data_IF_294813298114
#
_entry.id   IF_294813298114
#
_cell.length_a   1.000
_cell.length_b   1.000
_cell.length_c   1.000
_cell.angle_alpha   90.00
_cell.angle_beta   90.00
_cell.angle_gamma   90.00
#
_symmetry.space_group_name_H-M   'P 1'
#
loop_
_entity.id
_entity.type
_entity.pdbx_description
1 polymer ?
#
# COMPACT_ATOMS: atom_id res chain seq x y z
N UNK A 1 0.34 -12.21 -14.34
CA UNK A 1 0.48 -10.88 -14.29
C UNK A 1 0.29 -9.76 -13.54
N UNK A 2 -1.20 -10.02 -13.51
CA UNK A 2 -2.20 -9.08 -12.41
C UNK A 2 -1.59 -9.44 -11.33
N UNK A 3 -1.46 -10.34 -10.22
CA UNK A 3 -0.69 -10.92 -9.33
C UNK A 3 0.49 -9.95 -9.12
N UNK A 4 1.96 -9.81 -9.90
CA UNK A 4 3.00 -9.71 -10.26
C UNK A 4 2.78 -8.11 -9.79
N UNK A 5 1.90 -7.42 -10.77
CA UNK A 5 1.67 -6.24 -10.59
C UNK A 5 0.86 -5.32 -9.81
N UNK A 6 0.37 -6.34 -8.64
CA UNK A 6 -0.68 -5.67 -7.06
C UNK A 6 0.90 -5.97 -5.97
N UNK A 7 1.73 -6.72 -6.32
CA UNK A 7 2.70 -7.04 -5.71
C UNK A 7 3.97 -5.75 -5.64
N UNK A 8 4.31 -5.47 -6.96
CA UNK A 8 4.61 -4.25 -7.35
C UNK A 8 4.47 -2.94 -6.80
N UNK A 9 2.89 -2.83 -7.01
CA UNK A 9 2.26 -1.54 -6.20
C UNK A 9 2.52 -1.96 -4.74
N UNK A 10 2.05 -2.76 -4.55
CA UNK A 10 2.26 -3.14 -2.46
C UNK A 10 3.76 -2.44 -2.15
N UNK A 11 4.83 -2.75 -2.74
CA UNK A 11 5.89 -2.59 -2.35
C UNK A 11 6.31 -1.22 -2.67
N UNK A 12 5.80 -0.84 -3.65
CA UNK A 12 6.16 0.61 -4.01
C UNK A 12 5.44 1.40 -3.02
N UNK A 13 4.01 0.97 -2.46
CA UNK A 13 3.42 1.97 -1.77
C UNK A 13 4.07 2.18 -0.26
N UNK A 14 4.87 0.54 0.27
CA UNK A 14 5.91 0.47 1.02
C UNK A 14 6.90 1.71 1.52
N UNK A 15 7.54 1.91 -0.05
CA UNK A 15 8.64 2.99 -0.06
C UNK A 15 8.58 4.16 -0.06
N UNK A 16 7.40 4.32 -0.83
CA UNK A 16 6.21 5.77 -0.51
C UNK A 16 6.47 6.15 0.42
N UNK A 17 5.42 5.09 1.67
CA UNK A 17 5.45 5.12 2.93
C UNK A 17 7.08 5.85 3.77
N UNK A 18 7.68 4.93 3.77
CA UNK A 18 8.85 5.28 4.08
C UNK A 18 9.78 6.92 3.97
N UNK A 19 9.58 6.89 2.38
CA UNK A 19 9.81 8.39 1.74
C UNK A 19 9.01 9.23 2.76
N UNK A 20 7.81 8.59 2.70
CA UNK A 20 7.22 9.88 3.58
C UNK A 20 7.09 10.50 4.93
N UNK A 21 7.91 9.01 5.59
CA UNK A 21 8.43 9.18 7.17
C UNK A 21 9.38 10.29 7.38
N UNK A 22 10.41 10.36 5.99
CA UNK A 22 11.87 10.78 6.32
C UNK A 22 11.05 12.14 6.37
N UNK A 23 9.97 12.97 5.60
CA UNK A 23 9.36 13.99 5.12
C UNK A 23 8.52 14.65 6.16
N UNK A 24 8.49 13.96 7.22
CA UNK A 24 7.11 14.47 8.57
C UNK A 24 5.92 15.01 7.70
N UNK A 25 5.49 14.15 6.95
CA UNK A 25 4.66 14.70 6.03
C UNK A 25 2.99 13.92 6.56
N UNK A 26 2.47 14.89 7.62
CA UNK A 26 1.48 14.29 8.48
C UNK A 26 0.26 13.35 7.70
N UNK A 27 0.17 13.85 6.94
CA UNK A 27 -1.05 13.12 5.95
C UNK A 27 -0.90 12.35 4.67
N UNK A 28 0.32 12.55 4.95
CA UNK A 28 0.97 12.19 3.19
C UNK A 28 0.63 10.54 3.00
N UNK A 29 1.13 9.61 3.84
CA UNK A 29 0.51 8.04 4.03
C UNK A 29 -0.86 7.86 3.48
N UNK A 30 -1.89 8.56 4.06
CA UNK A 30 -3.14 9.10 3.97
C UNK A 30 -3.42 9.20 2.50
N UNK A 31 -2.73 10.17 2.10
CA UNK A 31 -2.66 11.05 0.52
C UNK A 31 -2.25 9.59 -0.07
N UNK A 32 -1.06 9.10 -0.23
CA UNK A 32 -1.03 7.50 -1.23
C UNK A 32 -1.63 6.45 -1.22
N UNK A 33 -2.40 6.25 0.19
CA UNK A 33 -3.32 5.57 0.21
C UNK A 33 -4.46 5.82 -0.72
N UNK A 34 -4.96 7.02 -0.84
CA UNK A 34 -6.24 7.28 -2.03
C UNK A 34 -5.57 7.29 -3.18
N UNK A 35 -4.64 7.86 -3.39
CA UNK A 35 -4.22 7.46 -4.50
C UNK A 35 -4.25 6.48 -5.14
N UNK A 36 -3.57 5.11 -4.31
CA UNK A 36 -3.48 4.02 -4.89
C UNK A 36 -5.05 3.14 -4.87
N UNK A 37 -5.58 3.55 -4.58
CA UNK A 37 -7.31 2.82 -4.00
C UNK A 37 -7.77 3.40 -5.53
N UNK A 38 -7.87 4.78 -5.81
CA UNK A 38 -8.48 5.85 -7.07
C UNK A 38 -7.63 4.99 -7.96
N UNK A 39 -6.35 4.52 -8.31
CA UNK A 39 -5.64 3.50 -9.22
C UNK A 39 -6.22 2.06 -9.55
N UNK A 40 -6.20 1.65 -8.22
CA UNK A 40 -7.13 0.08 -8.42
C UNK A 40 -8.26 0.42 -8.88
N UNK A 41 -9.50 1.74 -8.45
CA UNK A 41 -10.85 1.15 -8.73
C UNK A 41 -10.97 2.10 -10.60
N UNK A 42 -9.94 2.40 -11.50
CA UNK A 42 -10.30 3.16 -12.26
C UNK A 42 -9.11 3.11 -13.84
N UNK A 43 -7.81 2.88 -12.63
CA UNK A 43 -6.85 3.27 -13.87
C UNK A 43 -5.96 1.70 -14.31
N UNK A 44 -5.76 1.02 -12.64
CA UNK A 44 -4.87 -0.38 -13.23
C UNK A 44 -6.03 -1.57 -13.88
N UNK A 45 -7.22 -1.65 -13.48
CA UNK A 45 -8.20 -2.65 -14.49
C UNK A 45 -7.81 -1.97 -16.29
N UNK A 46 -7.99 -1.18 -16.64
CA UNK A 46 -8.11 -0.84 -18.03
C UNK A 46 -6.88 -1.29 -18.61
N UNK A 47 -5.95 -1.71 -17.98
CA UNK A 47 -4.24 -1.74 -18.82
C UNK A 47 -4.54 -3.41 -18.60
N UNK A 48 -5.22 -4.03 -18.36
CA UNK A 48 -5.04 -5.51 -18.29
C UNK A 48 -6.63 -5.77 -19.19
N UNK A 49 -7.11 -4.71 -19.66
CA UNK A 49 -8.61 -5.30 -20.40
C UNK A 49 -8.00 -5.60 -22.04
N UNK A 50 -8.54 -7.26 -22.44
CA UNK A 50 -8.43 -7.40 -23.74
C UNK A 50 -8.81 -6.61 -24.39
N UNK A 51 -8.51 -6.93 -25.98
CA UNK A 51 -8.83 -6.02 -26.88
C UNK A 51 -10.44 -6.77 -27.26
N UNK A 52 -11.40 -5.49 -27.64
CA UNK A 52 -12.46 -6.42 -28.46
C UNK A 52 -12.28 -6.60 -29.66
N UNK A 53 -12.61 -8.11 -29.70
CA UNK A 53 -12.79 -8.78 -30.92
C UNK A 53 -14.13 -8.63 -31.35
N UNK A 54 -14.00 -8.38 -32.77
CA UNK A 54 -15.46 -8.26 -33.61
C UNK A 54 -15.90 -9.38 -34.09
N UNK A 55 -15.38 -10.57 -33.82
CA UNK A 55 -16.46 -11.99 -34.43
C UNK A 55 -16.84 -13.02 -33.37
N UNK A 56 -16.86 -12.56 -31.95
CA UNK A 56 -16.67 -13.51 -31.21
C UNK A 56 -18.04 -12.80 -29.77
N UNK A 57 -19.01 -13.62 -29.63
CA UNK A 57 -20.03 -13.15 -28.46
C UNK A 57 -18.70 -12.99 -27.19
N UNK A 58 -19.51 -11.22 -27.44
CA UNK A 58 -19.01 -10.31 -26.46
C UNK A 58 -19.13 -10.49 -24.63
N UNK A 59 -18.70 -11.86 -24.14
CA UNK A 59 -18.99 -11.98 -22.84
C UNK A 59 -18.06 -11.06 -21.86
N UNK A 60 -18.75 -9.76 -22.07
CA UNK A 60 -18.11 -8.98 -20.83
C UNK A 60 -17.45 -9.72 -19.24
N UNK A 61 -17.43 -10.59 -19.51
CA UNK A 61 -16.94 -11.69 -18.38
C UNK A 61 -15.80 -11.45 -18.21
N UNK A 62 -14.58 -11.46 -18.60
CA UNK A 62 -13.39 -11.26 -18.42
C UNK A 62 -13.00 -9.81 -17.84
N UNK A 63 -13.62 -8.73 -18.74
CA UNK A 63 -13.62 -7.63 -18.07
C UNK A 63 -13.67 -7.86 -16.47
N UNK A 64 -15.13 -8.10 -16.67
CA UNK A 64 -15.76 -7.84 -14.62
C UNK A 64 -14.60 -8.85 -14.02
N UNK A 65 -14.30 -9.95 -14.69
CA UNK A 65 -13.42 -10.61 -13.25
C UNK A 65 -12.13 -9.88 -13.56
N UNK A 66 -11.47 -9.16 -14.41
CA UNK A 66 -10.47 -8.24 -14.37
C UNK A 66 -10.40 -6.86 -13.33
N UNK A 67 -11.75 -6.53 -13.23
CA UNK A 67 -12.13 -5.09 -12.88
C UNK A 67 -12.21 -5.20 -11.06
N UNK A 68 -13.17 -6.99 -10.81
CA UNK A 68 -13.61 -7.16 -9.60
C UNK A 68 -11.84 -7.86 -8.69
N UNK A 69 -11.09 -8.01 -9.37
CA UNK A 69 -9.53 -8.44 -9.13
C UNK A 69 -8.93 -7.19 -8.29
N UNK A 70 -8.89 -6.21 -9.13
CA UNK A 70 -8.17 -5.15 -8.54
C UNK A 70 -9.35 -4.39 -7.39
N UNK A 71 -10.47 -4.18 -7.48
CA UNK A 71 -11.59 -3.66 -6.97
C UNK A 71 -11.32 -4.53 -4.94
N UNK A 72 -11.19 -5.81 -5.52
CA UNK A 72 -11.48 -6.88 -4.00
C UNK A 72 -10.10 -6.96 -3.64
N UNK A 73 -9.27 -7.80 -4.22
CA UNK A 73 -8.04 -8.11 -4.08
C UNK A 73 -6.83 -7.13 -3.59
N UNK A 74 -6.65 -6.05 -4.93
CA UNK A 74 -6.10 -4.82 -5.05
C UNK A 74 -6.28 -4.12 -3.64
N UNK A 75 -7.47 -3.39 -3.61
CA UNK A 75 -7.71 -2.31 -2.44
C UNK A 75 -7.75 -2.92 -1.22
N UNK A 76 -8.00 -4.60 -0.39
CA UNK A 76 -7.93 -4.94 0.55
C UNK A 76 -6.41 -5.27 0.82
N UNK A 77 -5.34 -5.67 -0.13
CA UNK A 77 -4.34 -5.80 0.13
C UNK A 77 -3.56 -4.71 0.30
N UNK A 78 -4.02 -2.95 -0.14
CA UNK A 78 -3.57 -2.02 -0.44
C UNK A 78 -3.97 -1.31 1.31
N UNK A 79 -5.10 -2.24 1.66
CA UNK A 79 -5.67 -1.42 3.07
C UNK A 79 -4.66 -2.25 4.23
N UNK A 80 -4.42 -3.50 3.83
CA UNK A 80 -3.87 -4.35 4.30
C UNK A 80 -2.62 -3.98 4.91
N UNK A 81 -2.08 -3.30 3.99
CA UNK A 81 -0.67 -2.87 3.46
C UNK A 81 -0.38 -1.80 4.64
N UNK A 82 -1.37 -0.90 4.34
CA UNK A 82 -1.64 0.48 5.42
C UNK A 82 -1.50 0.22 6.50
N UNK A 83 -2.83 -0.67 7.22
CA UNK A 83 -2.65 -0.97 8.39
C UNK A 83 -2.08 -1.30 9.13
N UNK A 84 -1.00 -2.47 8.49
CA UNK A 84 -0.05 -3.13 8.82
C UNK A 84 1.29 -2.27 9.63
N UNK A 85 1.33 -1.05 8.15
CA UNK A 85 2.57 -0.12 8.58
C UNK A 85 2.22 0.56 9.53
N UNK A 86 0.82 1.03 9.56
CA UNK A 86 0.53 1.78 11.24
C UNK A 86 0.60 1.37 11.98
N UNK A 87 -0.16 0.26 11.97
CA UNK A 87 0.46 -0.65 13.21
C UNK A 87 1.92 -0.63 14.29
N UNK A 88 2.30 -1.46 13.34
CA UNK A 88 3.80 -1.48 13.41
C UNK A 88 4.37 -0.40 13.82
N UNK A 89 4.31 0.73 13.52
CA UNK A 89 5.22 1.93 13.38
C UNK A 89 4.53 2.62 14.71
N UNK A 90 2.97 2.59 15.15
CA UNK A 90 2.99 2.52 16.30
C UNK A 90 2.76 2.13 17.32
N UNK A 91 2.94 0.96 16.82
CA UNK A 91 3.17 0.10 18.67
C UNK A 91 4.77 -0.37 18.67
N UNK A 92 5.73 -0.50 17.51
CA UNK A 92 7.33 -0.95 17.60
C UNK A 92 7.84 0.67 17.90
N UNK A 93 8.21 1.83 17.37
CA UNK A 93 8.23 2.95 17.43
C UNK A 93 8.56 3.54 19.00
N UNK A 94 7.57 3.66 19.91
CA UNK A 94 7.31 3.90 21.05
C UNK A 94 8.13 2.76 21.93
N UNK A 95 8.11 1.48 21.83
CA UNK A 95 8.81 0.54 22.44
C UNK A 95 10.20 0.62 22.28
N UNK A 96 10.68 0.83 21.18
CA UNK A 96 11.91 1.44 20.64
C UNK A 96 12.48 2.35 21.11
N UNK A 97 11.75 3.56 20.88
CA UNK A 97 12.38 4.56 21.98
C UNK A 97 12.55 4.47 23.61
N UNK A 98 11.26 4.04 24.20
CA UNK A 98 11.32 3.94 25.58
C UNK A 98 12.80 3.26 25.60
N UNK A 99 12.93 1.88 25.15
CA UNK A 99 14.25 0.74 25.35
C UNK A 99 15.32 2.01 25.36
N UNK A 100 15.43 2.47 24.47
CA UNK A 100 16.87 3.53 23.98
C UNK A 100 16.77 4.27 24.86
N UNK A 101 15.50 5.39 25.23
CA UNK A 101 16.12 6.55 26.06
C UNK A 101 16.00 5.79 27.59
N UNK A 102 15.40 4.52 28.03
CA UNK A 102 16.61 3.64 29.15
C UNK A 102 17.46 3.31 29.21
N UNK A 103 18.35 3.12 27.96
CA UNK A 103 19.64 2.63 27.79
C UNK A 103 20.51 3.74 27.73
N UNK A 104 19.64 4.72 27.40
CA UNK A 104 20.61 5.99 26.97
C UNK A 104 20.80 6.71 29.06
N UNK A 105 19.68 6.43 29.62
CA UNK A 105 19.73 7.36 31.29
C UNK A 105 20.62 5.99 31.96
N UNK A 106 20.94 5.04 31.45
CA UNK A 106 21.88 4.13 31.76
C UNK A 106 23.29 4.52 31.42
N UNK A 107 23.74 5.03 30.66
CA UNK A 107 24.29 5.45 29.78
C UNK A 107 25.06 6.75 30.27
N UNK A 108 24.38 7.78 30.93
CA UNK A 108 24.51 8.61 31.11
C UNK A 108 25.68 8.67 32.37
N UNK A 109 27.15 9.35 32.37
CA UNK A 109 27.47 9.59 33.53
C UNK A 109 26.87 10.27 34.75
N UNK A 110 27.27 9.13 35.90
CA UNK A 110 26.83 10.38 36.61
C UNK A 110 27.96 11.52 37.36
N UNK A 111 27.53 12.65 37.30
CA UNK A 111 28.48 13.99 37.22
C UNK A 111 28.32 14.03 38.39
#
# INVERSE_FOLDING_TARGET
>A
MILNFIILISVSQLLLYLIIDKLNFRYGKVLILTLILVGHFFIFPKYFYPEPNSDGVNCGMPVLGITFAFWVFGSAITLLVHSIYSFIKNRINPLLTTIAKHIQLCLSPVH
#
